data_IF_590500048702
#
_entry.id   IF_590500048702
#
_cell.length_a   1.000
_cell.length_b   1.000
_cell.length_c   1.000
_cell.angle_alpha   90.00
_cell.angle_beta   90.00
_cell.angle_gamma   90.00
#
_symmetry.space_group_name_H-M   'P 1'
#
loop_
_entity.id
_entity.type
_entity.pdbx_description
1 polymer ?
#
# COMPACT_ATOMS: atom_id res chain seq x y z
N UNK A 1 32.04 -46.51 -22.72
CA UNK A 1 32.40 -46.09 -21.29
C UNK A 1 32.12 -44.72 -21.19
N UNK A 2 30.69 -44.21 -20.13
CA UNK A 2 30.58 -43.07 -19.89
C UNK A 2 30.83 -42.33 -18.93
N UNK A 3 31.18 -41.15 -19.48
CA UNK A 3 32.39 -40.21 -18.24
C UNK A 3 31.60 -39.56 -17.30
N UNK A 4 32.13 -39.63 -16.31
CA UNK A 4 31.66 -39.85 -14.68
C UNK A 4 31.57 -38.52 -14.33
N UNK A 5 32.55 -37.64 -15.22
CA UNK A 5 32.50 -36.17 -14.77
C UNK A 5 31.41 -35.18 -15.76
N UNK A 6 30.76 -35.88 -16.73
CA UNK A 6 29.78 -34.92 -17.63
C UNK A 6 28.37 -34.95 -16.65
N UNK A 7 28.20 -36.35 -15.85
CA UNK A 7 26.91 -36.32 -15.49
C UNK A 7 26.57 -35.45 -14.18
N UNK A 8 27.89 -35.19 -13.55
CA UNK A 8 28.04 -34.16 -12.54
C UNK A 8 27.85 -32.66 -12.87
N UNK A 9 28.21 -31.89 -14.12
CA UNK A 9 28.79 -31.05 -14.62
C UNK A 9 27.02 -30.46 -15.06
N UNK A 10 26.13 -31.84 -15.18
CA UNK A 10 24.51 -31.39 -15.87
C UNK A 10 23.53 -31.38 -14.90
N UNK A 11 24.26 -31.65 -13.63
CA UNK A 11 23.43 -31.84 -11.79
C UNK A 11 23.57 -30.49 -11.98
N UNK A 12 24.90 -30.02 -11.77
CA UNK A 12 25.25 -28.56 -11.31
C UNK A 12 24.20 -27.34 -12.11
N UNK A 13 24.73 -27.40 -13.70
CA UNK A 13 23.59 -26.89 -13.88
C UNK A 13 22.34 -26.80 -14.01
N UNK A 14 21.27 -27.89 -13.87
CA UNK A 14 19.97 -28.25 -13.34
C UNK A 14 19.82 -27.58 -11.89
N UNK A 15 20.53 -27.97 -10.95
CA UNK A 15 20.44 -27.29 -9.82
C UNK A 15 20.29 -26.05 -9.59
N UNK A 16 21.63 -25.07 -10.57
CA UNK A 16 21.99 -23.38 -10.88
C UNK A 16 20.47 -22.64 -11.41
N UNK A 17 19.85 -23.72 -12.25
CA UNK A 17 18.60 -23.26 -12.91
C UNK A 17 17.32 -22.66 -12.08
N UNK A 18 17.07 -24.14 -11.27
CA UNK A 18 16.22 -24.47 -10.35
C UNK A 18 16.39 -23.22 -9.00
N UNK A 19 17.70 -22.62 -9.08
CA UNK A 19 17.92 -21.49 -7.57
C UNK A 19 17.51 -20.00 -8.26
N UNK A 20 17.24 -19.74 -9.99
CA UNK A 20 17.07 -19.19 -10.08
C UNK A 20 15.36 -18.37 -10.83
N UNK A 21 14.83 -19.44 -10.03
CA UNK A 21 13.38 -19.21 -10.35
C UNK A 21 13.24 -17.83 -10.03
N UNK A 22 12.31 -17.17 -10.65
CA UNK A 22 11.88 -15.69 -10.20
C UNK A 22 11.22 -16.06 -9.30
N UNK A 23 11.34 -15.42 -7.81
CA UNK A 23 10.35 -15.27 -6.92
C UNK A 23 8.94 -14.73 -7.22
N UNK A 24 8.23 -15.31 -7.14
CA UNK A 24 7.03 -14.24 -7.32
C UNK A 24 6.39 -13.20 -6.91
N UNK A 25 7.15 -11.93 -6.77
CA UNK A 25 7.33 -10.63 -7.29
C UNK A 25 6.31 -10.04 -7.08
N UNK A 26 5.70 -9.90 -5.94
CA UNK A 26 4.07 -9.79 -5.85
C UNK A 26 4.12 -8.17 -6.89
N UNK A 27 2.93 -8.06 -7.32
CA UNK A 27 3.05 -6.44 -8.12
C UNK A 27 3.42 -5.65 -7.24
N UNK A 28 4.10 -4.81 -6.97
CA UNK A 28 4.23 -3.74 -6.08
C UNK A 28 3.43 -2.61 -6.13
N UNK A 29 2.38 -2.40 -5.39
CA UNK A 29 1.47 -1.72 -4.86
C UNK A 29 1.72 -0.43 -6.27
N UNK A 30 0.72 0.13 -7.07
CA UNK A 30 1.00 0.79 -7.94
C UNK A 30 0.40 2.33 -6.94
N UNK A 31 1.82 2.65 -7.35
CA UNK A 31 2.50 3.68 -6.41
C UNK A 31 1.50 5.16 -7.44
N UNK A 32 0.37 5.91 -6.55
CA UNK A 32 -0.44 6.78 -7.21
C UNK A 32 0.50 7.81 -7.37
N UNK A 33 0.55 8.74 -8.58
CA UNK A 33 1.15 9.95 -8.39
C UNK A 33 0.83 11.02 -7.66
N UNK A 34 -0.24 11.14 -6.92
CA UNK A 34 -1.14 12.53 -6.49
C UNK A 34 -1.58 11.62 -4.96
N UNK A 35 -1.57 12.97 -3.91
CA UNK A 35 -1.88 12.53 -2.93
C UNK A 35 -3.13 14.45 -2.48
N UNK A 36 -4.37 13.28 -1.74
CA UNK A 36 -5.12 14.75 -1.46
C UNK A 36 -4.94 14.59 -0.16
N UNK A 37 -4.80 16.15 0.59
CA UNK A 37 -4.32 15.69 2.09
C UNK A 37 -5.29 16.80 2.62
N UNK A 38 -6.08 16.59 3.91
CA UNK A 38 -6.57 17.45 4.53
C UNK A 38 -6.73 16.98 6.11
N UNK A 39 -6.87 17.90 6.84
CA UNK A 39 -6.44 18.21 8.22
C UNK A 39 -8.11 17.75 9.24
N UNK A 40 -7.20 17.15 10.43
CA UNK A 40 -8.40 17.31 11.43
C UNK A 40 -8.10 17.81 12.62
N UNK A 41 -8.20 18.39 13.32
CA UNK A 41 -7.88 18.58 14.78
C UNK A 41 -9.43 19.18 15.47
N UNK A 42 -8.95 18.74 16.98
CA UNK A 42 -9.97 19.32 18.23
C UNK A 42 -9.62 20.03 18.91
N UNK A 43 -10.33 20.52 19.54
CA UNK A 43 -10.47 21.97 20.34
C UNK A 43 -10.98 23.04 19.86
N UNK A 44 -12.22 23.08 19.39
CA UNK A 44 -13.06 23.85 19.00
C UNK A 44 -14.41 23.52 19.03
N UNK A 45 -15.45 24.54 19.41
CA UNK A 45 -16.67 23.91 19.83
C UNK A 45 -17.75 23.55 18.35
N UNK A 46 -16.98 23.82 17.35
CA UNK A 46 -17.38 23.17 16.21
C UNK A 46 -16.83 21.95 15.18
N UNK A 47 -16.13 21.06 16.07
CA UNK A 47 -14.86 20.08 15.68
C UNK A 47 -16.20 18.85 15.29
N UNK A 48 -16.95 18.69 15.35
CA UNK A 48 -18.06 17.56 14.82
C UNK A 48 -18.59 17.60 13.31
N UNK A 49 -18.63 19.15 13.76
CA UNK A 49 -19.19 19.75 11.74
C UNK A 49 -18.25 19.66 10.99
N UNK A 50 -17.10 19.41 11.35
CA UNK A 50 -16.08 19.35 10.70
C UNK A 50 -15.88 18.21 10.07
N UNK A 51 -15.83 17.44 11.63
CA UNK A 51 -15.59 15.56 11.25
C UNK A 51 -16.88 15.19 10.40
N UNK A 52 -18.13 15.61 10.23
CA UNK A 52 -19.31 15.61 9.41
C UNK A 52 -18.47 15.76 7.76
N UNK A 53 -17.75 17.04 7.72
CA UNK A 53 -17.53 17.57 6.80
C UNK A 53 -16.49 16.69 5.89
N UNK A 54 -15.66 16.47 6.75
CA UNK A 54 -14.49 15.38 6.68
C UNK A 54 -14.69 14.29 5.73
N UNK A 55 -15.78 13.36 6.39
CA UNK A 55 -16.53 11.96 5.84
C UNK A 55 -17.31 12.52 4.25
N UNK A 56 -18.00 13.68 4.10
CA UNK A 56 -18.17 13.66 3.47
C UNK A 56 -17.49 14.25 2.17
N UNK A 57 -16.18 14.34 2.36
CA UNK A 57 -15.45 15.07 1.45
C UNK A 57 -14.79 13.46 0.89
N UNK A 58 -14.17 12.91 1.80
CA UNK A 58 -13.40 11.58 1.67
C UNK A 58 -14.57 10.24 0.77
N UNK A 59 -15.99 10.66 1.16
CA UNK A 59 -17.01 9.79 0.41
C UNK A 59 -16.80 10.27 -1.02
N UNK A 60 -17.04 11.66 -0.97
CA UNK A 60 -17.53 12.16 -2.65
C UNK A 60 -15.77 11.65 -3.52
N UNK A 61 -14.29 11.78 -2.85
CA UNK A 61 -13.89 11.43 -3.62
C UNK A 61 -13.42 9.91 -3.65
N UNK A 62 -14.06 9.31 -3.16
CA UNK A 62 -13.99 8.03 -2.77
C UNK A 62 -15.02 7.36 -4.07
N UNK A 63 -15.86 8.36 -4.02
CA UNK A 63 -16.97 7.51 -5.32
C UNK A 63 -16.71 8.19 -6.59
N UNK A 64 -15.98 9.59 -6.85
CA UNK A 64 -15.19 10.11 -7.84
C UNK A 64 -14.42 9.06 -8.61
N UNK A 65 -13.90 7.57 -7.66
CA UNK A 65 -13.07 6.78 -8.30
C UNK A 65 -11.66 7.49 -8.19
N UNK A 66 -10.79 8.39 -7.22
CA UNK A 66 -9.84 9.66 -7.86
C UNK A 66 -8.93 8.36 -7.90
N UNK A 67 -7.64 8.07 -8.75
CA UNK A 67 -6.64 7.78 -8.68
C UNK A 67 -5.46 8.72 -8.08
N UNK A 68 -5.75 8.66 -6.71
CA UNK A 68 -4.92 9.33 -5.51
C UNK A 68 -4.99 8.69 -4.00
N UNK A 69 -4.21 9.02 -3.30
CA UNK A 69 -3.98 8.53 -2.36
C UNK A 69 -4.93 9.87 -1.18
N UNK A 70 -5.46 9.25 -0.07
CA UNK A 70 -6.11 9.82 0.25
C UNK A 70 -5.69 10.22 1.58
N UNK A 71 -5.35 10.88 2.32
CA UNK A 71 -4.37 11.16 3.64
C UNK A 71 -5.13 12.07 4.59
N UNK A 72 -5.29 11.98 5.88
CA UNK A 72 -6.04 12.82 6.86
C UNK A 72 -4.90 12.84 7.77
N UNK A 73 -4.52 14.24 7.80
CA UNK A 73 -3.75 14.50 9.07
C UNK A 73 -4.19 15.10 9.99
N UNK A 74 -4.51 13.86 11.01
CA UNK A 74 -4.95 14.18 12.24
C UNK A 74 -4.02 14.52 13.56
N UNK A 75 -4.58 15.71 14.04
CA UNK A 75 -4.02 15.93 15.51
C UNK A 75 -4.29 14.91 16.88
N UNK A 76 -3.51 15.05 18.10
CA UNK A 76 -3.07 14.23 19.00
C UNK A 76 -4.36 13.94 19.47
N UNK A 77 -5.93 14.90 19.38
CA UNK A 77 -6.73 14.82 20.66
C UNK A 77 -7.32 14.35 19.55
N UNK A 78 -7.45 14.30 18.20
CA UNK A 78 -8.28 13.58 17.63
C UNK A 78 -8.74 11.87 18.09
N UNK A 79 -10.21 12.19 18.65
CA UNK A 79 -10.31 10.38 19.00
C UNK A 79 -9.98 9.75 17.85
N UNK A 80 -9.61 8.17 18.53
CA UNK A 80 -8.95 7.13 17.75
C UNK A 80 -10.54 6.76 16.91
N UNK A 81 -11.44 6.17 17.69
CA UNK A 81 -13.10 6.07 17.33
C UNK A 81 -13.24 6.94 15.85
N UNK A 82 -12.90 7.92 16.09
CA UNK A 82 -13.28 8.88 14.45
C UNK A 82 -12.29 8.99 13.28
N UNK A 83 -10.94 7.95 13.62
CA UNK A 83 -9.62 7.68 12.77
C UNK A 83 -10.34 6.63 12.47
N UNK A 84 -10.74 5.52 12.94
CA UNK A 84 -11.18 4.01 12.47
C UNK A 84 -12.04 4.10 11.34
N UNK A 85 -12.11 4.25 9.93
CA UNK A 85 -13.47 4.33 8.88
C UNK A 85 -13.20 3.21 8.56
#
# INVERSE_FOLDING_TARGET
MRNPGVLLLWTAVAALTLCCLPDGAAPAPEKHKNAYATMMYMGTPRDYEFYIGLRVLLRSLAHLKVDADLVVLASKDVPAKWVAA
#
